data_IF_199149460546
#
_entry.id   IF_199149460546
#
_cell.length_a   1.000
_cell.length_b   1.000
_cell.length_c   1.000
_cell.angle_alpha   90.00
_cell.angle_beta   90.00
_cell.angle_gamma   90.00
#
_symmetry.space_group_name_H-M   'P 1'
#
loop_
_entity.id
_entity.type
_entity.pdbx_description
1 polymer ?
#
# COMPACT_ATOMS: atom_id res chain seq x y z
N UNK A 1 2.40 -12.53 24.31
CA UNK A 1 2.16 -10.91 24.89
C UNK A 1 1.51 -10.10 23.73
N UNK A 2 0.15 -10.23 23.75
CA UNK A 2 -0.34 -9.30 22.64
C UNK A 2 -0.14 -7.57 23.30
N UNK A 3 0.83 -6.91 22.51
CA UNK A 3 1.06 -5.66 23.21
C UNK A 3 -0.29 -4.88 22.92
N UNK A 4 -0.42 -4.37 23.19
CA UNK A 4 -2.13 -3.08 23.38
C UNK A 4 -2.03 -2.06 22.59
N UNK A 5 -1.10 -2.08 21.71
CA UNK A 5 0.03 -0.82 21.43
C UNK A 5 -0.72 -0.85 19.19
N UNK A 6 -1.30 -1.87 19.35
CA UNK A 6 -1.50 -2.52 17.71
C UNK A 6 -2.70 -2.05 17.39
N UNK A 7 -2.85 -0.72 16.65
CA UNK A 7 -3.70 -0.54 16.10
C UNK A 7 -5.00 -1.35 15.20
N UNK A 8 -4.56 -2.57 15.08
CA UNK A 8 -6.03 -3.55 14.67
C UNK A 8 -6.11 -4.19 15.84
N UNK A 9 -6.09 -4.18 17.36
CA UNK A 9 -6.92 -4.66 18.34
C UNK A 9 -7.37 -3.36 18.82
N UNK A 10 -7.59 -2.14 18.84
CA UNK A 10 -8.70 -0.49 18.56
C UNK A 10 -9.46 -0.72 17.29
N UNK A 11 -9.24 -1.11 16.23
CA UNK A 11 -10.39 -1.17 15.29
C UNK A 11 -11.47 -2.45 15.76
N UNK A 12 -11.04 -3.24 16.35
CA UNK A 12 -12.14 -4.33 16.60
C UNK A 12 -12.80 -3.82 18.14
N UNK A 13 -12.16 -2.73 18.27
CA UNK A 13 -13.42 -1.83 19.11
C UNK A 13 -14.76 -1.02 18.45
N UNK A 14 -15.66 -1.26 18.79
CA UNK A 14 -16.53 -0.74 17.94
C UNK A 14 -16.93 1.12 18.15
N UNK A 15 -15.99 1.66 19.19
CA UNK A 15 -16.26 2.96 19.90
C UNK A 15 -14.81 3.74 18.91
N UNK A 16 -13.94 2.81 19.24
CA UNK A 16 -12.32 3.40 18.66
C UNK A 16 -13.29 3.54 16.79
N UNK A 17 -13.62 2.40 16.50
CA UNK A 17 -13.51 2.09 15.11
C UNK A 17 -14.70 3.05 14.39
N UNK A 18 -15.68 3.22 15.17
CA UNK A 18 -16.80 4.75 14.72
C UNK A 18 -16.04 6.05 14.27
N UNK A 19 -15.17 6.57 15.56
CA UNK A 19 -14.57 7.29 15.59
C UNK A 19 -13.57 7.53 14.26
N UNK A 20 -12.15 6.37 14.07
CA UNK A 20 -11.79 6.04 13.25
C UNK A 20 -12.18 6.36 11.56
N UNK A 21 -13.56 6.12 11.39
CA UNK A 21 -14.12 6.05 10.13
C UNK A 21 -14.61 7.43 9.95
N UNK A 22 -15.00 7.95 11.00
CA UNK A 22 -15.38 9.20 11.02
C UNK A 22 -14.29 10.51 10.45
N UNK A 23 -13.35 9.92 11.16
CA UNK A 23 -12.02 10.82 10.97
C UNK A 23 -11.42 11.03 9.27
N UNK A 24 -11.72 9.46 8.49
CA UNK A 24 -11.21 8.71 7.65
C UNK A 24 -12.20 10.07 6.29
N UNK A 25 -13.17 10.24 6.65
CA UNK A 25 -14.15 10.89 6.19
C UNK A 25 -13.66 12.65 5.67
N UNK A 26 -13.42 13.36 6.31
CA UNK A 26 -11.98 14.16 6.27
C UNK A 26 -10.47 14.37 6.15
N UNK A 27 -9.83 13.26 5.97
CA UNK A 27 -8.58 12.97 5.74
C UNK A 27 -8.53 12.10 4.49
N UNK A 28 -9.36 11.75 3.87
CA UNK A 28 -9.04 10.86 3.01
C UNK A 28 -8.61 12.07 1.33
N UNK A 29 -9.81 13.19 1.49
CA UNK A 29 -10.02 13.60 0.51
C UNK A 29 -8.82 14.44 0.46
N UNK A 30 -8.20 14.79 1.70
CA UNK A 30 -6.76 15.62 1.28
C UNK A 30 -5.86 15.21 0.53
N UNK A 31 -5.85 13.59 0.07
CA UNK A 31 -4.89 12.99 -0.21
C UNK A 31 -5.12 13.09 -2.11
N UNK A 32 -3.55 12.86 -2.38
CA UNK A 32 -3.68 12.75 -3.42
C UNK A 32 -4.16 11.52 -4.17
N UNK A 33 -3.74 10.43 -3.51
CA UNK A 33 -4.01 9.12 -4.08
C UNK A 33 -5.53 8.84 -3.40
N UNK A 34 -6.23 9.78 -3.13
CA UNK A 34 -7.95 9.27 -3.22
C UNK A 34 -8.54 9.81 -4.62
N UNK A 35 -9.15 8.77 -5.20
CA UNK A 35 -9.47 9.34 -6.28
C UNK A 35 -10.81 9.56 -6.61
N UNK A 36 -11.65 9.27 -5.65
CA UNK A 36 -13.16 9.74 -5.79
C UNK A 36 -13.53 11.13 -5.24
N UNK A 37 -12.85 12.49 -6.30
CA UNK A 37 -12.72 13.16 -5.60
C UNK A 37 -14.12 14.81 -6.16
N UNK A 38 -14.78 13.41 -7.14
CA UNK A 38 -15.94 14.20 -8.26
C UNK A 38 -17.43 13.72 -7.53
N UNK A 39 -17.30 13.24 -6.43
CA UNK A 39 -18.57 12.85 -5.02
C UNK A 39 -17.91 13.58 -3.33
N UNK A 40 -18.95 12.73 -2.83
CA UNK A 40 -18.75 13.53 -1.59
C UNK A 40 -19.40 11.75 -1.01
N UNK A 41 -18.62 12.01 0.62
CA UNK A 41 -18.71 10.48 1.25
C UNK A 41 -19.78 10.47 1.85
N UNK A 42 -20.24 9.54 1.82
CA UNK A 42 -21.68 9.15 2.49
C UNK A 42 -21.39 8.83 4.00
N UNK A 43 -20.92 7.75 3.70
CA UNK A 43 -19.69 6.44 4.87
C UNK A 43 -18.52 6.44 4.49
N UNK A 44 -17.96 5.47 5.76
CA UNK A 44 -16.63 4.77 5.79
C UNK A 44 -16.87 4.11 6.36
N UNK A 45 -16.47 2.14 6.09
CA UNK A 45 -16.63 1.10 6.48
C UNK A 45 -15.12 0.91 6.22
N UNK A 46 -15.23 -0.14 7.81
CA UNK A 46 -14.03 -1.24 7.51
C UNK A 46 -14.23 -2.28 7.17
N UNK A 47 -13.94 -2.69 6.08
CA UNK A 47 -13.95 -4.47 5.41
C UNK A 47 -12.85 -5.25 6.01
N UNK A 48 -11.53 -4.99 5.99
CA UNK A 48 -10.64 -5.49 6.53
C UNK A 48 -9.40 -5.24 7.45
N UNK A 49 -8.73 -5.80 8.40
CA UNK A 49 -7.67 -5.07 8.92
C UNK A 49 -6.63 -6.27 8.76
N UNK A 50 -5.40 -6.17 8.48
CA UNK A 50 -4.69 -7.14 8.11
C UNK A 50 -3.22 -6.29 9.17
N UNK A 51 -2.59 -7.16 10.06
CA UNK A 51 -1.52 -6.38 11.07
C UNK A 51 -0.48 -7.20 10.38
N UNK A 52 0.36 -6.25 9.54
CA UNK A 52 1.90 -5.90 8.65
C UNK A 52 2.99 -5.88 10.08
N UNK A 53 3.59 -7.24 10.24
CA UNK A 53 5.50 -6.96 10.15
C UNK A 53 5.38 -6.52 11.39
N UNK A 54 4.29 -6.38 13.10
CA UNK A 54 4.47 -6.28 14.09
C UNK A 54 4.04 -4.48 14.23
N UNK A 55 4.74 -3.33 13.51
CA UNK A 55 4.25 -2.09 13.68
C UNK A 55 2.99 -1.78 12.87
N UNK A 56 2.83 -2.12 11.79
CA UNK A 56 2.09 -1.49 10.75
C UNK A 56 0.50 -2.54 10.74
N UNK A 57 -0.80 -1.49 10.51
CA UNK A 57 -1.89 -2.60 10.14
C UNK A 57 -2.10 -2.01 8.74
N UNK A 58 -2.63 -3.02 7.87
CA UNK A 58 -3.07 -2.63 6.54
C UNK A 58 -5.22 -2.70 6.93
N UNK A 59 -5.42 -1.40 6.53
CA UNK A 59 -6.92 -1.25 6.88
C UNK A 59 -7.41 -1.28 5.44
N UNK A 60 -8.37 -2.72 4.92
CA UNK A 60 -9.20 -1.94 3.75
C UNK A 60 -10.85 -1.10 3.67
N UNK A 61 -11.05 -0.14 3.87
CA UNK A 61 -11.68 1.02 3.47
C UNK A 61 -13.12 0.98 2.36
N UNK A 62 -13.91 0.59 3.00
CA UNK A 62 -15.03 1.13 2.01
C UNK A 62 -15.74 2.19 2.26
N UNK A 63 -15.80 3.18 1.35
CA UNK A 63 -16.24 4.96 0.93
C UNK A 63 -17.11 4.49 0.02
N UNK A 64 -18.54 5.20 1.09
CA UNK A 64 -19.37 4.82 0.54
C UNK A 64 -19.98 6.38 -0.34
N UNK A 65 -21.00 6.49 -1.39
CA UNK A 65 -20.64 7.86 -2.34
C UNK A 65 -22.18 8.27 -2.48
N UNK A 66 -21.98 9.13 -2.00
CA UNK A 66 -23.47 9.82 -2.20
C UNK A 66 -24.45 9.55 -3.90
N UNK A 67 -23.35 9.31 -4.57
CA UNK A 67 -23.57 8.95 -6.33
C UNK A 67 -24.04 7.57 -6.02
N UNK A 68 -24.07 6.75 -4.90
CA UNK A 68 -24.20 4.91 -5.09
C UNK A 68 -22.66 4.18 -5.20
N UNK A 69 -21.52 4.96 -5.63
CA UNK A 69 -20.43 4.22 -5.98
C UNK A 69 -19.84 3.59 -4.23
N UNK A 70 -18.86 2.66 -4.28
CA UNK A 70 -18.84 2.56 -3.06
C UNK A 70 -17.22 1.57 -3.36
N UNK A 71 -16.34 2.88 -3.86
CA UNK A 71 -14.98 2.25 -3.76
C UNK A 71 -14.03 1.84 -2.50
N UNK A 72 -13.17 0.74 -3.02
CA UNK A 72 -12.45 0.23 -1.56
C UNK A 72 -10.44 0.95 -1.73
N UNK A 73 -10.50 1.03 -0.54
CA UNK A 73 -9.32 1.74 -0.10
C UNK A 73 -8.43 0.68 0.41
N UNK A 74 -6.96 0.69 0.22
CA UNK A 74 -5.74 0.22 1.42
C UNK A 74 -5.03 1.31 1.89
N UNK A 75 -4.95 1.59 3.26
CA UNK A 75 -4.80 2.29 4.14
C UNK A 75 -3.68 1.62 5.03
N UNK A 76 -2.19 1.54 4.92
CA UNK A 76 -1.41 1.82 6.11
C UNK A 76 -0.96 2.38 7.19
N UNK A 77 -1.81 1.77 8.55
CA UNK A 77 -2.08 2.57 9.30
C UNK A 77 -0.80 2.47 11.04
N UNK A 78 -0.39 3.27 11.81
CA UNK A 78 0.63 2.97 12.63
C UNK A 78 0.08 4.14 13.91
N UNK A 79 0.26 4.27 15.17
CA UNK A 79 0.06 4.53 16.32
C UNK A 79 1.55 5.36 16.49
N UNK A 80 1.85 6.37 17.26
CA UNK A 80 2.59 6.76 17.78
C UNK A 80 2.19 7.80 19.21
N UNK A 81 2.98 7.84 20.13
CA UNK A 81 2.78 8.15 21.18
C UNK A 81 3.70 9.42 21.64
N UNK A 82 3.88 10.11 22.45
CA UNK A 82 4.70 11.01 23.55
C UNK A 82 5.29 11.79 22.27
N UNK A 83 6.70 12.21 22.14
CA UNK A 83 7.61 12.57 21.41
C UNK A 83 7.25 12.49 20.35
N UNK A 84 7.50 10.91 19.77
CA UNK A 84 7.32 10.50 18.47
C UNK A 84 5.99 10.56 17.90
N UNK A 85 4.52 11.44 18.48
CA UNK A 85 3.73 11.56 17.61
C UNK A 85 3.80 13.34 17.44
N UNK A 86 4.43 14.06 18.37
CA UNK A 86 4.99 15.35 17.69
C UNK A 86 5.60 15.37 16.50
N UNK A 87 6.71 14.36 16.44
CA UNK A 87 7.54 13.74 14.96
C UNK A 87 6.40 13.61 13.78
N UNK A 88 5.41 13.16 13.94
CA UNK A 88 4.64 12.69 12.99
C UNK A 88 4.31 13.93 11.88
N UNK A 89 4.59 14.00 10.39
CA UNK A 89 3.92 15.15 9.75
C UNK A 89 2.30 14.94 9.73
N UNK A 90 1.77 16.45 10.14
CA UNK A 90 0.35 16.60 10.44
C UNK A 90 -0.47 16.13 9.13
N UNK A 91 0.15 16.13 8.00
CA UNK A 91 -0.52 15.79 6.79
C UNK A 91 -1.11 14.31 6.59
N UNK A 92 0.15 13.13 7.50
CA UNK A 92 -0.70 11.65 7.62
C UNK A 92 -0.98 11.38 8.67
N UNK A 93 -1.19 12.53 9.92
CA UNK A 93 -2.39 11.59 10.95
C UNK A 93 -3.73 11.82 10.55
N UNK A 94 -4.27 10.74 10.71
CA UNK A 94 -5.64 10.89 10.88
C UNK A 94 -6.91 10.87 12.10
N UNK A 95 -6.03 10.30 12.98
CA UNK A 95 -7.28 10.85 14.40
C UNK A 95 -6.21 11.04 15.42
N UNK A 96 -6.42 11.39 17.02
CA UNK A 96 -6.03 11.52 17.88
C UNK A 96 -6.54 10.95 18.95
N UNK A 97 -5.13 9.87 19.45
CA UNK A 97 -5.80 9.26 20.24
C UNK A 97 -4.99 9.62 22.06
N UNK A 98 -5.61 9.04 23.37
CA UNK A 98 -4.59 8.89 24.40
C UNK A 98 -3.07 9.21 23.79
N UNK A 99 -2.71 10.22 24.70
CA UNK A 99 -1.27 10.09 24.36
C UNK A 99 -0.73 10.03 23.14
N UNK A 100 -1.27 10.15 22.14
CA UNK A 100 -0.41 9.99 20.62
C UNK A 100 -1.64 10.24 19.61
N UNK A 101 -1.39 9.48 18.40
CA UNK A 101 -2.06 9.89 17.11
C UNK A 101 -2.06 8.38 16.10
N UNK A 102 -3.01 8.23 15.19
CA UNK A 102 -3.01 7.16 14.20
C UNK A 102 -2.58 8.10 12.89
N UNK A 103 -2.17 7.53 12.34
CA UNK A 103 -1.35 7.80 11.02
C UNK A 103 -0.98 6.99 9.89
N UNK A 104 -1.84 7.70 8.72
CA UNK A 104 -0.74 6.87 7.60
C UNK A 104 0.41 6.79 7.89
N UNK A 105 1.06 4.75 7.63
CA UNK A 105 2.56 4.73 7.46
C UNK A 105 2.92 4.71 6.09
N UNK A 106 2.28 5.06 4.96
CA UNK A 106 3.19 4.62 4.10
C UNK A 106 4.37 5.61 4.11
N UNK A 107 4.67 6.70 4.13
CA UNK A 107 5.98 7.47 4.57
C UNK A 107 7.00 7.43 5.40
N UNK A 108 6.83 6.10 6.56
CA UNK A 108 7.59 5.46 7.14
C UNK A 108 8.57 5.38 6.88
N UNK A 109 10.09 5.43 7.14
CA UNK A 109 11.30 5.18 6.39
C UNK A 109 11.45 3.48 6.78
N UNK A 110 10.81 2.40 7.78
CA UNK A 110 10.77 1.05 7.92
C UNK A 110 8.99 0.67 7.65
N UNK A 111 8.73 1.10 6.64
CA UNK A 111 7.33 1.10 6.06
C UNK A 111 7.08 -0.63 5.33
N UNK A 112 8.37 -0.65 4.18
CA UNK A 112 8.24 -1.49 3.54
C UNK A 112 8.87 -3.07 4.14
N UNK A 113 9.47 -2.89 5.78
CA UNK A 113 9.90 -3.93 5.94
C UNK A 113 9.27 -5.17 6.13
N UNK A 114 7.98 -4.64 6.93
CA UNK A 114 6.83 -5.84 7.42
C UNK A 114 6.20 -6.33 6.09
N UNK A 115 6.00 -5.63 5.00
CA UNK A 115 5.52 -6.50 3.65
C UNK A 115 6.57 -7.90 3.41
N UNK A 116 7.40 -6.84 2.89
CA UNK A 116 8.85 -8.18 2.71
C UNK A 116 8.76 -8.74 3.66
N UNK A 117 9.07 -9.00 4.76
CA UNK A 117 8.73 -10.18 5.53
C UNK A 117 8.20 -11.02 5.55
N UNK A 118 6.93 -11.09 5.33
CA UNK A 118 5.59 -11.85 4.81
C UNK A 118 5.89 -12.02 3.63
N UNK A 119 6.76 -11.23 2.75
CA UNK A 119 6.36 -11.85 0.96
C UNK A 119 7.78 -12.95 1.04
N UNK A 120 8.57 -12.63 1.88
CA UNK A 120 10.11 -14.05 2.36
C UNK A 120 9.23 -15.22 2.22
N UNK A 121 8.36 -15.17 3.30
CA UNK A 121 7.49 -16.03 4.12
C UNK A 121 6.81 -17.07 3.79
N UNK A 122 6.14 -16.77 2.16
CA UNK A 122 4.80 -16.65 1.81
C UNK A 122 3.90 -17.07 2.90
N UNK A 123 3.72 -16.04 3.66
CA UNK A 123 2.69 -15.87 4.93
C UNK A 123 1.42 -15.69 4.32
N UNK A 124 0.51 -16.71 4.92
CA UNK A 124 -0.92 -16.19 5.41
C UNK A 124 -1.46 -15.81 6.66
N UNK A 125 -2.45 -14.89 6.66
CA UNK A 125 -2.92 -14.53 8.24
C UNK A 125 -4.18 -14.18 7.70
N UNK A 126 -4.82 -14.82 8.53
CA UNK A 126 -6.59 -14.83 8.75
C UNK A 126 -6.78 -13.45 9.29
N UNK A 127 -7.54 -12.63 8.76
CA UNK A 127 -7.84 -11.67 9.03
C UNK A 127 -9.30 -11.27 9.71
N UNK A 128 -9.70 -12.00 9.49
CA UNK A 128 -11.44 -11.77 10.12
C UNK A 128 -12.48 -12.12 9.03
N UNK A 129 -13.73 -12.57 9.45
CA UNK A 129 -14.73 -12.59 8.52
C UNK A 129 -14.55 -13.09 7.19
N UNK A 130 -14.05 -14.41 7.34
CA UNK A 130 -13.55 -15.29 6.20
C UNK A 130 -12.23 -14.75 5.27
N UNK A 131 -11.69 -13.41 5.32
CA UNK A 131 -10.72 -12.59 4.67
C UNK A 131 -9.59 -13.43 5.55
N UNK A 132 -8.25 -13.75 4.34
CA UNK A 132 -7.06 -14.04 4.38
C UNK A 132 -6.03 -13.15 3.85
N UNK A 133 -5.74 -12.71 4.50
CA UNK A 133 -3.88 -11.68 3.94
C UNK A 133 -2.80 -13.12 3.46
N UNK A 134 -2.56 -12.90 2.57
CA UNK A 134 -1.43 -13.36 1.46
C UNK A 134 -0.27 -12.55 1.02
N UNK A 135 0.98 -13.04 1.66
CA UNK A 135 1.76 -12.39 0.59
C UNK A 135 2.81 -13.00 0.09
N UNK A 136 3.33 -13.23 -0.61
CA UNK A 136 4.42 -14.36 -1.30
C UNK A 136 4.90 -13.95 -2.61
N UNK A 137 6.17 -14.62 -2.45
CA UNK A 137 7.67 -13.73 -3.59
C UNK A 137 7.69 -15.16 -4.22
N UNK A 138 8.24 -14.91 -5.64
CA UNK A 138 9.13 -15.52 -6.61
C UNK A 138 10.21 -16.09 -5.86
N UNK A 139 11.06 -16.94 -6.04
CA UNK A 139 12.49 -17.45 -5.92
C UNK A 139 13.28 -16.71 -5.97
N UNK A 140 13.66 -16.10 -7.15
CA UNK A 140 14.00 -14.59 -7.33
C UNK A 140 13.54 -13.10 -6.18
N UNK A 141 12.42 -12.93 -5.78
CA UNK A 141 12.16 -12.58 -5.30
C UNK A 141 12.55 -12.08 -3.89
N UNK A 142 12.45 -13.74 -3.53
CA UNK A 142 13.30 -13.88 -2.14
C UNK A 142 14.56 -13.59 -1.89
N UNK A 143 15.36 -14.13 -3.03
CA UNK A 143 16.86 -14.01 -2.66
C UNK A 143 16.99 -12.03 -2.77
N UNK A 144 16.32 -11.46 -3.97
CA UNK A 144 16.27 -10.35 -3.85
C UNK A 144 16.26 -9.48 -2.31
N UNK A 145 14.64 -9.63 -1.90
CA UNK A 145 14.53 -9.34 -0.35
C UNK A 145 15.38 -9.34 0.37
N UNK A 146 16.16 -10.35 0.80
CA UNK A 146 17.22 -10.74 1.65
C UNK A 146 18.28 -9.89 1.52
N UNK A 147 18.93 -10.26 0.10
CA UNK A 147 19.77 -9.06 -0.27
C UNK A 147 19.75 -7.15 -0.04
N UNK A 148 18.70 -7.12 0.31
CA UNK A 148 18.62 -5.74 0.62
C UNK A 148 17.82 -5.59 1.87
N UNK A 149 17.81 -6.44 2.79
CA UNK A 149 17.22 -6.35 4.49
C UNK A 149 18.12 -5.26 4.87
N UNK A 150 17.32 -4.21 5.60
CA UNK A 150 18.57 -3.39 6.62
C UNK A 150 19.06 -2.43 5.42
N UNK A 151 18.76 -2.14 4.09
CA UNK A 151 19.11 -1.12 3.28
C UNK A 151 18.19 0.19 3.21
N UNK A 152 18.23 1.10 2.76
CA UNK A 152 17.30 2.17 2.98
C UNK A 152 16.30 2.01 1.61
N UNK A 153 15.26 2.65 2.08
CA UNK A 153 14.13 2.39 1.38
C UNK A 153 13.56 4.08 1.02
N UNK A 154 13.19 4.33 -0.14
CA UNK A 154 12.80 5.68 -0.62
C UNK A 154 11.42 5.04 -1.51
N UNK A 155 10.06 6.05 -0.83
CA UNK A 155 9.11 6.96 -0.96
C UNK A 155 9.05 7.60 -2.79
N UNK A 156 8.49 6.76 -3.81
CA UNK A 156 8.65 7.28 -5.16
C UNK A 156 7.80 8.17 -4.94
N UNK A 157 7.73 10.12 -5.00
CA UNK A 157 6.78 11.49 -5.28
C UNK A 157 6.15 11.12 -6.27
N UNK A 158 6.72 10.25 -7.47
CA UNK A 158 6.14 10.48 -8.98
C UNK A 158 4.92 9.69 -9.29
N UNK A 159 4.53 8.74 -8.29
CA UNK A 159 3.25 8.12 -9.18
C UNK A 159 1.72 8.81 -8.46
N UNK A 160 0.97 9.02 -9.06
CA UNK A 160 -0.31 9.74 -8.47
C UNK A 160 -1.83 9.07 -7.79
N UNK A 161 -1.72 7.53 -8.07
CA UNK A 161 -2.63 6.61 -7.11
C UNK A 161 -2.12 5.90 -6.31
N UNK A 162 -0.93 5.47 -5.85
CA UNK A 162 -0.42 4.18 -5.66
C UNK A 162 0.75 5.04 -4.37
N UNK A 163 1.47 4.44 -4.03
CA UNK A 163 2.49 3.77 -2.48
C UNK A 163 3.47 3.19 -3.33
N UNK A 164 4.78 3.45 -4.06
CA UNK A 164 5.57 3.10 -4.17
C UNK A 164 6.95 3.38 -4.05
N UNK A 165 7.87 2.07 -3.10
CA UNK A 165 8.87 2.52 -2.14
C UNK A 165 9.99 1.44 -3.61
N UNK A 166 11.06 2.35 -3.23
CA UNK A 166 11.94 1.75 -4.08
C UNK A 166 13.46 1.11 -2.78
N UNK A 167 13.62 -0.06 -2.50
CA UNK A 167 14.59 -0.73 -1.42
C UNK A 167 15.63 -1.31 -2.35
N UNK A 168 16.76 -0.48 -1.39
CA UNK A 168 18.15 -1.14 -1.99
C UNK A 168 18.69 -0.89 -3.49
N UNK A 169 17.52 -0.15 -4.17
CA UNK A 169 17.85 0.29 -5.50
C UNK A 169 17.90 -1.17 -6.30
N UNK A 170 17.20 -2.08 -5.74
CA UNK A 170 17.02 -3.81 -6.37
C UNK A 170 15.85 -4.03 -6.47
N UNK A 171 14.06 -3.58 -5.72
CA UNK A 171 13.66 -4.08 -5.34
C UNK A 171 12.46 -2.78 -5.66
N UNK A 172 11.53 -2.70 -6.17
CA UNK A 172 10.04 -1.95 -5.91
C UNK A 172 9.26 -2.25 -5.65
N UNK A 173 8.58 -2.11 -4.46
CA UNK A 173 7.27 -2.24 -3.77
C UNK A 173 6.14 -1.34 -4.21
N UNK A 174 5.09 -2.28 -4.72
CA UNK A 174 3.94 -0.96 -4.81
C UNK A 174 2.67 -1.70 -4.02
N UNK A 175 2.09 -0.49 -3.31
CA UNK A 175 1.18 -0.80 -2.40
C UNK A 175 -0.13 0.13 -3.18
N UNK A 176 -1.10 -1.00 -3.44
CA UNK A 176 -2.80 -0.26 -4.31
C UNK A 176 -3.19 0.78 -3.25
N UNK A 177 -3.39 1.86 -3.77
CA UNK A 177 -4.30 2.71 -2.75
C UNK A 177 -5.65 2.48 -2.48
N UNK A 178 -6.22 2.48 -4.21
CA UNK A 178 -7.32 1.74 -4.58
C UNK A 178 -7.72 0.72 -5.13
N UNK A 179 -8.57 -0.14 -4.55
CA UNK A 179 -8.44 -1.81 -4.92
C UNK A 179 -9.86 -2.34 -5.00
N UNK A 180 -10.39 -3.02 -5.97
CA UNK A 180 -11.79 -3.99 -6.28
C UNK A 180 -11.07 -5.16 -6.29
N UNK A 181 -12.65 -6.10 -5.96
CA UNK A 181 -11.90 -7.59 -6.33
C UNK A 181 -12.29 -7.74 -7.56
N UNK A 182 -11.33 -8.68 -7.88
CA UNK A 182 -11.25 -9.13 -8.90
C UNK A 182 -9.33 -9.40 -9.41
N UNK A 183 -8.69 -10.00 -10.27
CA UNK A 183 -7.45 -9.86 -10.64
C UNK A 183 -7.06 -8.73 -10.89
N UNK A 184 -5.45 -8.12 -10.32
CA UNK A 184 -5.59 -7.13 -10.43
C UNK A 184 -4.62 -7.30 -11.99
N UNK A 185 -4.81 -6.38 -13.11
CA UNK A 185 -4.15 -6.67 -13.89
C UNK A 185 -2.43 -6.13 -14.38
N UNK A 186 -2.40 -5.74 -13.54
CA UNK A 186 -1.15 -5.21 -13.77
C UNK A 186 -0.03 -6.51 -13.03
N UNK A 187 -0.67 -7.09 -11.78
CA UNK A 187 -0.16 -8.01 -11.78
C UNK A 187 0.21 -9.49 -12.31
N UNK A 188 -1.66 -9.93 -12.77
CA UNK A 188 -1.57 -10.59 -14.28
C UNK A 188 -0.70 -10.92 -15.05
N UNK A 189 -1.08 -9.32 -15.36
CA UNK A 189 0.21 -9.25 -16.97
C UNK A 189 1.77 -9.08 -16.47
N UNK A 190 2.31 -8.58 -15.38
CA UNK A 190 3.58 -8.74 -14.46
C UNK A 190 4.02 -10.40 -14.78
N UNK A 191 3.20 -10.83 -13.74
CA UNK A 191 3.27 -12.17 -13.71
C UNK A 191 3.59 -13.30 -15.13
N UNK A 192 2.47 -13.17 -15.58
CA UNK A 192 2.94 -13.99 -17.26
C UNK A 192 3.95 -13.30 -17.67
N UNK A 193 4.41 -12.06 -18.17
CA UNK A 193 5.63 -11.40 -19.44
C UNK A 193 6.87 -12.30 -18.17
N UNK A 194 6.76 -11.89 -17.13
CA UNK A 194 8.16 -13.12 -16.21
C UNK A 194 8.14 -14.39 -16.18
N UNK A 195 7.22 -14.64 -15.80
CA UNK A 195 7.30 -16.29 -15.27
C UNK A 195 6.82 -17.24 -16.54
N UNK A 196 6.05 -17.03 -17.29
CA UNK A 196 5.85 -17.59 -18.57
C UNK A 196 6.44 -17.22 -19.78
N UNK A 197 6.32 -15.72 -20.50
CA UNK A 197 6.96 -15.76 -21.59
C UNK A 197 8.14 -15.48 -21.46
N UNK A 198 8.71 -15.25 -20.53
CA UNK A 198 10.58 -14.78 -20.73
C UNK A 198 10.73 -13.42 -20.81
N UNK A 199 9.51 -12.29 -21.14
CA UNK A 199 9.72 -11.15 -21.45
C UNK A 199 10.48 -10.02 -20.61
N UNK A 200 11.78 -9.96 -21.03
CA UNK A 200 12.68 -8.81 -20.56
C UNK A 200 12.58 -7.53 -20.57
N UNK A 201 11.99 -6.94 -21.33
CA UNK A 201 11.86 -5.79 -21.72
C UNK A 201 10.84 -5.11 -20.43
N UNK A 202 10.63 -5.78 -19.84
CA UNK A 202 10.05 -5.47 -18.04
C UNK A 202 10.44 -5.75 -17.02
N UNK A 203 10.06 -4.34 -15.98
CA UNK A 203 10.67 -5.15 -15.04
C UNK A 203 9.79 -6.29 -14.49
N UNK A 204 10.89 -7.18 -13.87
CA UNK A 204 10.32 -8.67 -13.71
C UNK A 204 9.36 -8.45 -12.20
N UNK A 205 8.50 -9.04 -12.65
CA UNK A 205 7.59 -9.51 -11.40
C UNK A 205 8.32 -10.47 -10.14
N UNK A 206 8.56 -10.23 -9.19
CA UNK A 206 8.76 -10.88 -7.71
C UNK A 206 7.82 -11.54 -6.79
N UNK A 207 6.85 -10.69 -7.13
CA UNK A 207 5.80 -11.26 -5.85
C UNK A 207 4.61 -10.24 -5.53
N UNK A 208 3.89 -10.53 -4.91
CA UNK A 208 2.70 -10.12 -4.78
C UNK A 208 2.07 -10.38 -3.22
N UNK A 209 1.03 -9.31 -2.91
CA UNK A 209 0.42 -9.08 -1.67
C UNK A 209 -1.12 -9.45 -2.03
N UNK A 210 -1.98 -9.61 -1.52
CA UNK A 210 -3.57 -9.94 -2.07
C UNK A 210 -4.66 -9.89 -0.90
N UNK A 211 -5.73 -9.70 -0.73
CA UNK A 211 -6.61 -10.31 0.29
C UNK A 211 -7.91 -11.42 -0.44
N UNK A 212 -7.66 -12.87 0.16
CA UNK A 212 -8.70 -13.64 -0.22
C UNK A 212 -9.51 -13.84 0.19
N UNK A 213 -10.81 -13.86 -0.03
CA UNK A 213 -12.16 -14.66 0.83
C UNK A 213 -12.47 -15.80 0.34
N UNK A 214 -13.08 -16.25 1.73
CA UNK A 214 -13.42 -17.82 1.64
C UNK A 214 -14.08 -18.12 0.42
N UNK A 215 -14.62 -17.60 -0.36
CA UNK A 215 -15.95 -17.58 -1.86
C UNK A 215 -14.40 -17.87 -2.99
N UNK A 216 -12.97 -17.46 -2.59
CA UNK A 216 -12.18 -17.32 -3.42
C UNK A 216 -12.20 -16.04 -3.97
N UNK A 217 -12.96 -15.15 -3.89
CA UNK A 217 -12.71 -13.29 -4.20
C UNK A 217 -11.49 -13.19 -3.88
N UNK A 218 -10.64 -12.47 -4.94
CA UNK A 218 -9.49 -11.77 -4.62
C UNK A 218 -9.51 -10.20 -4.83
N UNK A 219 -8.78 -9.80 -4.08
CA UNK A 219 -8.65 -8.12 -3.40
C UNK A 219 -6.99 -8.07 -3.88
N UNK A 220 -6.37 -7.55 -4.91
CA UNK A 220 -4.67 -7.51 -4.91
C UNK A 220 -4.43 -5.77 -4.20
N UNK A 221 -3.32 -6.31 -3.36
CA UNK A 221 -3.12 -5.35 -2.39
C UNK A 221 -1.52 -4.54 -2.37
N UNK A 222 -0.80 -6.05 -3.60
CA UNK A 222 0.43 -5.28 -3.91
C UNK A 222 0.68 -6.03 -4.62
N UNK A 223 2.03 -5.29 -5.76
CA UNK A 223 2.81 -6.09 -6.57
C UNK A 223 4.81 -5.78 -5.75
N UNK A 224 5.22 -6.84 -5.64
CA UNK A 224 6.77 -6.47 -6.19
C UNK A 224 7.13 -7.26 -7.06
N UNK A 225 8.22 -5.80 -8.01
CA UNK A 225 9.34 -6.12 -9.17
C UNK A 225 10.49 -5.74 -8.99
N UNK A 226 11.53 -6.24 -9.84
CA UNK A 226 12.43 -5.67 -10.08
C UNK A 226 12.70 -3.57 -10.24
N UNK A 227 14.02 -3.52 -9.59
CA UNK A 227 14.10 -1.75 -9.96
C UNK A 227 14.68 -2.21 -10.87
N UNK A 228 14.46 -0.75 -11.87
CA UNK A 228 15.12 -0.36 -13.09
C UNK A 228 15.73 0.97 -13.13
N UNK A 229 17.01 0.99 -12.98
CA UNK A 229 17.77 2.13 -12.90
C UNK A 229 17.33 2.90 -14.48
N UNK A 230 17.04 3.87 -14.59
CA UNK A 230 16.66 4.91 -15.49
C UNK A 230 17.01 6.29 -15.28
N UNK A 231 17.36 7.08 -16.24
CA UNK A 231 17.42 8.79 -16.24
C UNK A 231 16.10 9.70 -16.65
N UNK A 232 15.21 8.98 -16.36
CA UNK A 232 14.21 9.60 -16.50
C UNK A 232 12.77 8.84 -17.40
N UNK A 233 12.21 9.80 -17.83
CA UNK A 233 10.64 8.84 -18.30
C UNK A 233 10.98 9.19 -19.87
N UNK A 234 9.88 8.62 -21.07
CA UNK A 234 10.10 8.56 -22.52
C UNK A 234 9.36 9.94 -22.65
N UNK A 235 8.39 10.38 -21.93
CA UNK A 235 7.69 11.48 -22.24
C UNK A 235 8.97 12.93 -22.17
N UNK A 236 9.11 12.87 -21.17
CA UNK A 236 10.53 14.00 -20.44
C UNK A 236 11.48 13.86 -21.50
N UNK A 237 11.83 12.71 -22.28
CA UNK A 237 13.26 12.63 -23.05
C UNK A 237 12.94 12.77 -24.19
N UNK A 238 10.62 12.81 -24.63
CA UNK A 238 10.56 13.10 -25.96
C UNK A 238 10.05 14.40 -25.82
N UNK A 239 10.02 15.12 -25.08
CA UNK A 239 9.94 16.53 -25.04
C UNK A 239 11.12 17.65 -25.04
N UNK A 240 12.48 17.12 -24.25
CA UNK A 240 13.43 17.40 -24.30
C UNK A 240 13.75 17.49 -25.83
N UNK A 241 14.16 16.46 -26.42
CA UNK A 241 14.08 16.18 -27.81
C UNK A 241 13.74 17.06 -28.88
N UNK A 242 11.85 17.19 -28.75
CA UNK A 242 11.08 18.48 -29.44
C UNK A 242 11.70 19.90 -29.34
N UNK A 243 11.67 20.20 -28.32
CA UNK A 243 12.44 21.26 -27.77
C UNK A 243 13.41 21.77 -28.55
N UNK A 244 14.89 20.50 -28.28
CA UNK A 244 15.87 21.11 -29.00
C UNK A 244 15.93 21.29 -30.70
N UNK A 245 14.72 20.10 -31.15
CA UNK A 245 14.52 20.50 -32.74
C UNK A 245 13.87 21.55 -33.20
N UNK A 246 12.94 22.50 -32.49
CA UNK A 246 12.16 23.25 -32.58
C UNK A 246 12.64 24.86 -32.53
N UNK A 247 13.79 24.67 -31.68
CA UNK A 247 13.60 25.74 -30.43
C UNK A 247 15.19 27.01 -31.91
N UNK A 248 14.39 26.82 -32.94
CA UNK A 248 14.65 27.59 -33.98
C UNK A 248 14.21 28.81 -33.78
#
# INVERSE_FOLDING_TARGET
MNDKTEVSAWLADGAFKKKFCKALESFMPTKRWYSAKDDTIKAVGIEAVAPIGGKTTFAVVKVELNGGDAPMFVIPLRAAFGERAKAVDEKAVICSIENGVVFDAAGESDFSAGVLDLMAKDAAVDVGNGLTFKASATAKGKALIESVAGLPQKMMGVEQSNTSLIVGKKIMLKIYRRVAYGENPEIVTSSFLTETAGFENTPAYLGKAELTSADGKILGVGILQAFVANDGDGWGYTMKYLQSVFAK
#
